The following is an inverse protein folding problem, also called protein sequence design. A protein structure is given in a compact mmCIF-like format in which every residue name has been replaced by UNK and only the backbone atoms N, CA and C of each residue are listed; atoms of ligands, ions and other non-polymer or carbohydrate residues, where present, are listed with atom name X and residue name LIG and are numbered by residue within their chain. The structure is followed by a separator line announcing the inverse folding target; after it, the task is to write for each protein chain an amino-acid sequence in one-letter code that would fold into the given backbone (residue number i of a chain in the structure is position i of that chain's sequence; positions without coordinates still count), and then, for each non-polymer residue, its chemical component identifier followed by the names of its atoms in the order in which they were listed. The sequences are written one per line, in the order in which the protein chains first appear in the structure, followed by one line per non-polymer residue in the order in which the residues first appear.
data_IF_955659991201
#
_entry.id   IF_955659991201
#
_cell.length_a   1.000
_cell.length_b   1.000
_cell.length_c   1.000
_cell.angle_alpha   90.00
_cell.angle_beta   90.00
_cell.angle_gamma   90.00
#
_symmetry.space_group_name_H-M   'P 1'
#
loop_
_entity.id
_entity.type
_entity.pdbx_description
1 polymer ?
#
# COMPACT_ATOMS: atom_id res chain seq x y z
N UNK A 1 4.12 27.01 -16.31
CA UNK A 1 5.45 26.19 -16.80
C UNK A 1 4.72 24.98 -17.99
N UNK A 2 5.09 25.49 -18.94
CA UNK A 2 4.74 24.83 -20.15
C UNK A 2 4.37 23.26 -20.33
N UNK A 3 5.79 22.56 -19.46
CA UNK A 3 5.78 21.45 -18.73
C UNK A 3 4.58 20.89 -18.32
N UNK A 4 4.37 21.42 -17.18
CA UNK A 4 3.32 21.27 -16.25
C UNK A 4 2.23 21.06 -17.47
N UNK A 5 1.55 21.77 -18.41
CA UNK A 5 0.14 21.77 -18.85
C UNK A 5 0.52 20.53 -19.92
N UNK A 6 1.84 19.84 -20.07
CA UNK A 6 1.53 18.74 -20.90
C UNK A 6 1.58 17.63 -20.58
N UNK A 7 1.65 17.51 -19.27
CA UNK A 7 1.06 16.19 -18.15
C UNK A 7 -0.14 16.15 -18.28
N UNK A 8 -0.32 14.67 -18.72
CA UNK A 8 -1.80 14.30 -18.34
C UNK A 8 -2.08 14.31 -16.80
N UNK A 9 -3.75 14.90 -16.60
CA UNK A 9 -4.09 14.65 -15.65
C UNK A 9 -3.81 13.82 -14.48
N UNK A 10 -4.27 13.01 -14.76
CA UNK A 10 -3.76 11.34 -13.81
C UNK A 10 -2.16 11.73 -13.82
N UNK A 11 -0.99 12.33 -13.88
CA UNK A 11 0.29 12.23 -13.47
C UNK A 11 0.24 12.93 -12.26
N UNK A 12 -0.76 14.10 -11.95
CA UNK A 12 -0.92 14.72 -10.90
C UNK A 12 -1.94 14.29 -9.36
N UNK A 13 -2.34 13.00 -10.18
CA UNK A 13 -3.34 12.54 -9.02
C UNK A 13 -2.63 11.61 -8.62
N UNK A 14 -3.03 11.74 -7.33
CA UNK A 14 -1.95 10.88 -6.19
C UNK A 14 -3.71 9.66 -5.67
N UNK A 15 -3.16 8.47 -5.67
CA UNK A 15 -4.23 7.41 -5.10
C UNK A 15 -4.05 7.98 -3.48
N UNK A 16 -3.19 8.04 -3.29
CA UNK A 16 -2.71 8.19 -1.93
C UNK A 16 -1.78 9.65 -1.40
N UNK A 17 -1.97 10.26 -0.35
CA UNK A 17 -1.36 11.32 -0.36
C UNK A 17 -0.21 11.34 1.01
N UNK A 18 0.38 12.28 0.81
CA UNK A 18 1.69 12.10 1.89
C UNK A 18 1.37 11.63 3.43
N UNK A 19 0.03 12.33 3.92
CA UNK A 19 -0.69 12.31 5.10
C UNK A 19 -1.03 10.78 5.40
N UNK A 20 -1.48 10.16 4.10
CA UNK A 20 -1.79 8.59 4.51
C UNK A 20 -1.06 8.19 4.18
N UNK A 21 0.74 8.20 3.35
CA UNK A 21 1.84 7.08 3.66
C UNK A 21 2.65 7.62 4.14
N UNK A 22 2.54 8.66 5.17
CA UNK A 22 3.92 8.80 6.45
C UNK A 22 3.50 7.95 7.74
N UNK A 23 1.99 7.41 8.11
CA UNK A 23 2.18 6.78 9.24
C UNK A 23 2.27 5.04 8.70
N UNK A 24 2.29 4.68 7.57
CA UNK A 24 2.20 3.42 6.77
C UNK A 24 3.61 3.44 6.96
N UNK A 25 4.52 4.25 6.54
CA UNK A 25 6.35 4.61 6.59
C UNK A 25 6.53 4.27 8.10
N UNK A 26 6.22 5.31 8.93
CA UNK A 26 6.69 4.99 10.36
C UNK A 26 6.53 3.68 11.34
N UNK A 27 5.08 3.09 10.82
CA UNK A 27 4.68 1.82 11.52
C UNK A 27 5.59 0.88 10.91
N UNK A 28 5.52 0.57 9.94
CA UNK A 28 5.74 -0.81 8.90
C UNK A 28 6.62 -0.97 8.22
N UNK A 29 7.46 0.41 7.94
CA UNK A 29 9.11 0.03 7.69
C UNK A 29 10.35 -0.73 8.37
N UNK A 30 10.64 -1.74 7.51
CA UNK A 30 11.16 -2.56 8.31
C UNK A 30 10.82 -4.10 8.87
N UNK A 31 9.92 -3.97 8.81
CA UNK A 31 8.87 -4.77 9.23
C UNK A 31 7.95 -5.80 8.04
N UNK A 32 6.83 -5.01 7.63
CA UNK A 32 6.46 -5.58 6.06
C UNK A 32 7.09 -5.82 4.72
N UNK A 33 7.49 -4.41 4.52
CA UNK A 33 8.66 -3.79 3.57
C UNK A 33 9.59 -2.47 3.67
N UNK A 34 10.43 -3.00 3.44
CA UNK A 34 11.75 -1.77 3.39
C UNK A 34 12.02 -0.85 2.26
N UNK A 35 11.90 0.59 2.59
CA UNK A 35 11.78 1.33 1.62
C UNK A 35 13.22 2.55 2.77
N UNK A 36 13.79 2.95 1.50
CA UNK A 36 14.83 4.12 1.89
C UNK A 36 14.23 5.28 2.67
N UNK A 37 12.96 5.98 1.89
CA UNK A 37 12.51 7.01 2.76
C UNK A 37 11.00 6.94 2.39
N UNK A 38 10.48 8.07 3.08
CA UNK A 38 9.06 8.32 2.96
C UNK A 38 8.44 8.62 1.62
N UNK A 39 9.59 8.99 0.53
CA UNK A 39 9.12 9.97 -0.47
C UNK A 39 9.25 8.29 -1.16
N UNK A 40 9.94 7.41 -1.24
CA UNK A 40 9.99 5.81 -1.95
C UNK A 40 9.00 5.53 -2.20
N UNK A 41 8.61 4.87 -0.34
CA UNK A 41 7.28 4.78 -0.22
C UNK A 41 5.86 5.46 -0.45
N UNK A 42 6.15 6.61 -1.01
CA UNK A 42 4.62 7.22 -1.45
C UNK A 42 4.85 7.27 -3.23
N UNK A 43 5.93 7.42 -3.53
CA UNK A 43 6.01 6.59 -4.84
C UNK A 43 5.72 5.38 -5.40
N UNK A 44 5.67 4.24 -4.48
CA UNK A 44 5.51 3.27 -4.77
C UNK A 44 4.41 3.02 -4.26
N UNK A 45 3.42 3.58 -3.47
CA UNK A 45 2.19 3.23 -3.27
C UNK A 45 1.44 3.72 -4.41
N UNK A 46 1.80 5.01 -5.01
CA UNK A 46 1.20 5.93 -5.76
C UNK A 46 1.44 5.18 -7.74
N UNK A 47 1.94 3.95 -7.65
CA UNK A 47 2.20 3.54 -8.24
C UNK A 47 3.40 4.00 -9.54
N UNK A 48 4.25 4.82 -9.27
CA UNK A 48 5.46 5.34 -9.53
C UNK A 48 6.70 4.64 -9.01
N UNK A 49 7.56 5.45 -10.07
CA UNK A 49 9.24 4.32 -9.72
C UNK A 49 9.79 4.93 -8.28
N UNK A 50 10.16 4.56 -7.04
CA UNK A 50 10.95 5.54 -6.76
C UNK A 50 12.49 5.38 -6.97
N UNK A 51 13.27 6.53 -6.38
CA UNK A 51 14.76 6.53 -6.72
C UNK A 51 15.24 5.22 -6.02
N UNK A 52 14.85 4.80 -4.93
CA UNK A 52 15.38 3.29 -4.51
C UNK A 52 14.19 2.44 -4.66
N UNK A 53 14.13 1.29 -4.93
CA UNK A 53 12.85 0.39 -5.04
C UNK A 53 12.68 0.06 -3.49
N UNK A 54 11.60 -0.25 -3.76
CA UNK A 54 10.56 -0.61 -2.10
C UNK A 54 11.01 -2.37 -1.95
N UNK A 55 11.19 -3.00 -1.37
CA UNK A 55 11.24 -4.59 -1.37
C UNK A 55 10.37 -5.09 -0.28
N UNK A 56 9.70 -6.02 -0.56
CA UNK A 56 8.86 -6.38 0.65
C UNK A 56 9.29 -7.96 1.26
N UNK A 57 9.50 -7.51 2.24
CA UNK A 57 10.58 -8.74 3.54
C UNK A 57 9.69 -9.86 3.35
N UNK A 58 10.31 -10.84 3.23
CA UNK A 58 10.49 -12.37 3.01
C UNK A 58 9.33 -12.90 4.26
N UNK A 59 8.44 -13.30 4.03
CA UNK A 59 7.44 -13.89 4.73
C UNK A 59 6.29 -12.61 5.01
N UNK A 60 6.11 -11.84 4.42
CA UNK A 60 5.72 -10.92 4.74
C UNK A 60 4.15 -10.41 3.72
N UNK A 61 4.31 -11.37 2.61
CA UNK A 61 3.18 -11.36 1.43
C UNK A 61 1.54 -11.68 1.90
N UNK A 62 1.28 -12.18 3.24
CA UNK A 62 0.02 -12.15 3.46
C UNK A 62 -0.20 -11.03 4.36
N UNK A 63 0.60 -10.29 4.84
CA UNK A 63 0.74 -9.46 5.61
C UNK A 63 0.37 -7.96 4.47
N UNK A 64 1.22 -8.04 3.66
CA UNK A 64 0.84 -7.23 2.47
C UNK A 64 -0.18 -7.01 1.69
N UNK A 65 -0.67 -8.01 1.70
CA UNK A 65 -2.04 -8.30 1.16
C UNK A 65 -2.98 -7.69 1.91
N UNK A 66 -3.15 -7.77 3.61
CA UNK A 66 -4.54 -7.35 4.13
C UNK A 66 -3.71 -5.55 4.11
N UNK A 67 -2.69 -4.85 4.23
CA UNK A 67 -2.69 -3.50 4.80
C UNK A 67 -3.09 -3.21 2.94
N UNK A 68 -2.54 -3.32 1.54
CA UNK A 68 -3.16 -3.08 0.81
C UNK A 68 -4.56 -2.88 0.57
N UNK A 69 -5.32 -4.21 1.22
CA UNK A 69 -6.91 -4.39 1.24
C UNK A 69 -7.57 -3.14 2.38
N UNK A 70 -6.53 -2.50 3.32
CA UNK A 70 -7.01 -1.87 4.14
C UNK A 70 -6.50 -0.06 3.20
N UNK A 71 -6.08 -0.53 2.92
CA UNK A 71 -5.27 1.05 1.64
C UNK A 71 -6.28 1.72 1.17
N UNK A 72 -7.14 0.38 -0.31
CA UNK A 72 -7.73 0.47 -1.27
C UNK A 72 -9.16 0.61 -0.47
N UNK A 73 -9.89 0.14 0.63
CA UNK A 73 -10.77 0.31 1.10
C UNK A 73 -10.98 1.47 1.94
N UNK A 74 -9.91 2.04 2.61
CA UNK A 74 -10.13 3.72 3.19
C UNK A 74 -9.14 4.74 2.87
N UNK A 75 -8.51 4.65 1.94
CA UNK A 75 -7.70 5.23 1.34
C UNK A 75 -7.71 5.66 0.17
N UNK A 76 -7.96 4.71 -0.83
CA UNK A 76 -7.76 5.21 -2.30
C UNK A 76 -9.03 5.38 -2.66
N UNK A 77 -9.16 6.86 -2.75
CA UNK A 77 -10.72 6.68 -3.66
C UNK A 77 -11.73 6.07 -4.13
N UNK A 78 -12.62 6.13 -3.78
CA UNK A 78 -14.05 5.87 -4.02
C UNK A 78 -14.36 5.38 -5.63
N UNK A 79 -14.03 6.04 -6.34
CA UNK A 79 -13.92 5.80 -7.55
C UNK A 79 -13.99 4.40 -8.48
N UNK A 80 -14.62 3.51 -8.96
CA UNK A 80 -13.98 2.23 -9.76
C UNK A 80 -12.73 2.88 -10.01
N UNK A 81 -12.96 3.51 -11.00
CA UNK A 81 -11.70 3.83 -12.14
C UNK A 81 -10.11 4.10 -11.27
N UNK A 82 -10.51 4.37 -10.57
CA UNK A 82 -9.26 4.22 -9.60
C UNK A 82 -8.84 2.88 -8.65
N UNK A 83 -9.54 2.45 -8.50
CA UNK A 83 -9.31 1.20 -7.46
C UNK A 83 -8.77 0.25 -8.11
N UNK A 84 -9.50 -0.01 -8.89
CA UNK A 84 -9.07 -1.44 -9.79
C UNK A 84 -7.67 -1.29 -10.28
N UNK A 85 -7.53 -0.20 -10.64
CA UNK A 85 -5.98 0.01 -11.60
C UNK A 85 -5.13 0.14 -10.45
N UNK A 86 -5.59 0.46 -9.38
CA UNK A 86 -4.62 1.01 -8.23
C UNK A 86 -4.31 -0.65 -7.81
N UNK A 87 -5.41 -1.76 -7.31
CA UNK A 87 -5.37 -3.02 -7.18
C UNK A 87 -3.97 -3.98 -7.49
N UNK A 88 -4.41 -3.76 -9.35
CA UNK A 88 -3.85 -4.54 -9.99
C UNK A 88 -2.41 -4.12 -9.96
N UNK A 89 -1.98 -2.52 -10.27
CA UNK A 89 -1.06 -2.11 -10.30
C UNK A 89 0.05 -2.52 -8.97
N UNK A 90 -0.39 -2.07 -7.62
CA UNK A 90 0.34 -2.49 -6.62
C UNK A 90 0.27 -3.81 -6.59
N UNK A 91 -0.70 -4.54 -6.50
CA UNK A 91 -0.07 -6.44 -6.93
C UNK A 91 1.47 -6.69 -7.53
N UNK A 92 0.98 -6.05 -8.30
CA UNK A 92 1.99 -6.31 -9.70
C UNK A 92 3.42 -6.16 -9.38
N UNK A 93 3.70 -4.62 -8.83
CA UNK A 93 4.87 -3.73 -8.14
C UNK A 93 5.24 -4.54 -6.91
N UNK A 94 4.09 -5.09 -5.82
CA UNK A 94 4.60 -6.21 -5.37
C UNK A 94 5.07 -7.80 -5.57
N UNK A 95 4.94 -8.34 -6.56
CA UNK A 95 4.72 -9.38 -7.17
C UNK A 95 4.07 -10.28 -6.85
N UNK A 96 2.66 -9.89 -6.10
CA UNK A 96 1.78 -10.79 -5.54
C UNK A 96 0.42 -11.08 -6.58
N UNK A 97 0.24 -12.60 -6.76
CA UNK A 97 -0.77 -12.83 -7.72
C UNK A 97 -2.15 -12.32 -7.17
N UNK A 98 -3.10 -12.26 -8.35
CA UNK A 98 -4.41 -11.43 -8.09
C UNK A 98 -5.38 -12.72 -6.91
N UNK A 99 -4.45 -14.33 -7.62
CA UNK A 99 -5.66 -15.42 -6.82
C UNK A 99 -4.89 -15.69 -5.70
N UNK A 100 -3.25 -14.69 -5.11
CA UNK A 100 -3.03 -14.88 -3.55
C UNK A 100 -3.88 -14.10 -2.88
N UNK A 101 -3.94 -13.02 -3.55
CA UNK A 101 -4.62 -11.75 -2.44
C UNK A 101 -5.75 -11.93 -2.06
N UNK A 102 -6.87 -12.69 -2.96
CA UNK A 102 -8.27 -12.61 -3.12
C UNK A 102 -8.16 -13.64 -1.82
N UNK A 103 -7.44 -14.86 -1.77
CA UNK A 103 -7.20 -16.08 -0.77
C UNK A 103 -6.92 -15.57 0.54
N UNK A 104 -5.96 -14.36 0.84
CA UNK A 104 -5.30 -14.41 1.83
C UNK A 104 -5.47 -12.10 2.58
N UNK A 105 -6.30 -11.29 2.12
CA UNK A 105 -6.41 -10.68 2.10
C UNK A 105 -7.32 -10.15 3.98
N UNK A 106 -7.91 -11.70 3.86
CA UNK A 106 -8.52 -11.49 5.23
C UNK A 106 -7.89 -12.11 6.05
N UNK A 107 -6.89 -13.22 6.15
CA UNK A 107 -6.46 -13.51 7.19
C UNK A 107 -5.80 -12.91 8.19
N UNK A 108 -5.09 -11.75 7.94
CA UNK A 108 -4.79 -10.60 9.29
C UNK A 108 -6.14 -10.31 10.07
N UNK A 109 -6.41 -10.65 10.96
CA UNK A 109 -7.54 -9.67 11.85
C UNK A 109 -6.87 -10.22 13.34
N UNK A 110 -7.91 -9.57 14.51
CA UNK A 110 -7.40 -9.69 16.10
C UNK A 110 -7.67 -11.38 16.61
N UNK A 111 -7.91 -12.05 15.94
CA UNK A 111 -8.29 -13.35 16.19
C UNK A 111 -6.86 -14.24 15.35
N UNK A 112 -5.81 -13.96 15.05
CA UNK A 112 -4.75 -14.61 13.97
C UNK A 112 -3.99 -14.81 15.14
N UNK A 113 -3.42 -16.18 14.74
CA UNK A 113 -2.73 -17.46 15.71
C UNK A 113 -1.23 -16.22 15.79
N UNK A 114 -0.51 -15.39 15.12
CA UNK A 114 0.38 -15.00 14.89
C UNK A 114 0.74 -13.61 15.46
N UNK A 115 1.18 -13.04 16.11
CA UNK A 115 1.70 -11.74 17.31
C UNK A 115 2.03 -11.13 15.86
N UNK A 116 2.88 -11.41 15.24
CA UNK A 116 2.72 -10.54 13.91
C UNK A 116 1.84 -9.78 13.12
N UNK A 117 0.78 -10.78 12.62
CA UNK A 117 -0.55 -10.47 12.52
C UNK A 117 -1.39 -9.39 13.59
N UNK A 118 -1.55 -9.77 14.56
CA UNK A 118 -2.26 -9.17 15.49
C UNK A 118 -1.98 -7.81 15.61
N UNK A 119 -0.71 -7.70 15.55
CA UNK A 119 0.25 -6.41 15.60
C UNK A 119 -0.08 -5.27 14.79
N UNK A 120 0.18 -6.23 13.29
CA UNK A 120 -0.40 -5.24 12.27
C UNK A 120 -1.71 -5.12 12.32
N UNK A 121 -2.43 -5.72 12.35
CA UNK A 121 -4.23 -5.37 12.30
C UNK A 121 -4.30 -4.14 13.28
N UNK A 122 -4.01 -4.23 14.68
CA UNK A 122 -4.01 -3.36 15.69
C UNK A 122 -3.11 -1.75 14.77
N UNK A 123 -2.06 -2.12 14.27
CA UNK A 123 -1.54 -0.99 13.73
C UNK A 123 -2.64 -0.63 12.89
N UNK A 124 -3.07 -0.82 11.97
CA UNK A 124 -3.57 -0.53 10.81
C UNK A 124 -5.06 -0.13 11.16
N UNK A 125 -5.48 -0.66 12.03
CA UNK A 125 -7.15 -0.29 12.46
C UNK A 125 -6.89 1.12 13.47
N UNK A 126 -5.72 1.69 13.82
CA UNK A 126 -5.23 2.79 14.58
C UNK A 126 -4.94 3.76 13.46
N UNK A 127 -4.48 3.43 12.47
CA UNK A 127 -3.78 4.60 11.66
C UNK A 127 -5.01 5.15 10.28
N UNK A 128 -5.57 4.22 9.74
CA UNK A 128 -6.65 4.06 8.91
C UNK A 128 -7.95 3.60 9.30
N UNK A 129 -8.52 2.91 9.82
CA UNK A 129 -9.84 2.26 10.89
C UNK A 129 -10.82 3.44 10.95
N UNK A 130 -10.79 4.46 10.50
CA UNK A 130 -11.50 5.62 10.80
C UNK A 130 -12.27 6.14 10.11
#
# INVERSE_FOLDING_TARGET
MAELKSFPLDYYRNYLDVNDCSPIYNHCNGKQFEAATKLDLCEFLNLRTPLVPVRILDGEKQRMCYLISQLLKHRVPAISEMKKPWLKGILAACKISESYYKSHYNDVDERSGSEANKELYRTVKSILGR
#
